data_IF_068999327445
#
_entry.id   IF_068999327445
#
_cell.length_a   1.000
_cell.length_b   1.000
_cell.length_c   1.000
_cell.angle_alpha   90.00
_cell.angle_beta   90.00
_cell.angle_gamma   90.00
#
_symmetry.space_group_name_H-M   'P 1'
#
loop_
_entity.id
_entity.type
_entity.pdbx_description
1 polymer ?
#
# COMPACT_ATOMS: atom_id res chain seq x y z
N UNK A 1 13.74 14.70 -9.69
CA UNK A 1 13.56 13.64 -9.94
C UNK A 1 12.87 13.23 -8.54
N UNK A 2 10.89 12.41 -8.77
CA UNK A 2 10.79 11.94 -7.24
C UNK A 2 10.56 10.82 -7.18
N UNK A 3 10.82 10.45 -5.62
CA UNK A 3 9.99 8.77 -5.77
C UNK A 3 8.77 8.43 -6.05
N UNK A 4 8.10 8.17 -6.80
CA UNK A 4 6.89 7.54 -6.93
C UNK A 4 6.45 6.91 -7.85
N UNK A 5 5.80 5.59 -6.82
CA UNK A 5 5.31 4.32 -8.16
C UNK A 5 3.88 4.31 -7.59
N UNK A 6 3.18 4.15 -8.61
CA UNK A 6 1.41 3.59 -8.94
C UNK A 6 1.37 2.32 -9.32
N UNK A 7 1.06 1.26 -7.90
CA UNK A 7 0.14 0.04 -8.25
C UNK A 7 -1.41 0.47 -8.40
N UNK A 8 -1.71 -0.46 -9.80
CA UNK A 8 -3.30 -0.49 -9.84
C UNK A 8 -4.24 -2.10 -9.73
N UNK A 9 -4.88 -2.05 -9.16
CA UNK A 9 -5.15 -3.43 -8.96
C UNK A 9 -7.07 -3.01 -8.97
N UNK A 10 -7.59 -4.18 -10.36
CA UNK A 10 -9.05 -4.04 -10.43
C UNK A 10 -9.40 -4.60 -11.40
N UNK A 11 -10.82 -3.97 -11.73
CA UNK A 11 -11.77 -4.64 -12.63
C UNK A 11 -12.31 -4.32 -13.70
N UNK A 12 -12.04 -3.88 -15.04
CA UNK A 12 -12.89 -3.28 -16.51
C UNK A 12 -14.26 -2.98 -16.14
N UNK A 13 -15.04 -2.14 -16.76
CA UNK A 13 -15.97 -2.21 -16.50
C UNK A 13 -16.82 -2.97 -17.47
N UNK A 14 -16.52 -3.22 -18.47
CA UNK A 14 -16.46 -4.38 -19.62
C UNK A 14 -16.68 -5.85 -18.65
N UNK A 15 -15.57 -5.98 -17.93
CA UNK A 15 -15.11 -7.62 -17.34
C UNK A 15 -16.65 -7.74 -16.30
N UNK A 16 -16.93 -6.74 -15.59
CA UNK A 16 -18.04 -7.01 -14.79
C UNK A 16 -19.23 -6.94 -15.11
N UNK A 17 -19.71 -6.37 -16.70
CA UNK A 17 -20.77 -6.97 -17.30
C UNK A 17 -20.92 -8.24 -18.05
N UNK A 18 -19.47 -8.87 -17.85
CA UNK A 18 -19.48 -9.67 -18.67
C UNK A 18 -19.85 -10.92 -17.44
N UNK A 19 -19.84 -10.82 -15.94
CA UNK A 19 -19.13 -11.51 -15.33
C UNK A 19 -20.82 -11.59 -14.88
N UNK A 20 -21.78 -10.41 -15.05
CA UNK A 20 -23.51 -10.56 -14.46
C UNK A 20 -23.97 -11.24 -15.70
N UNK A 21 -23.46 -10.89 -16.84
CA UNK A 21 -24.20 -11.62 -17.23
C UNK A 21 -24.04 -13.45 -17.12
N UNK A 22 -23.38 -13.49 -16.99
CA UNK A 22 -22.91 -15.20 -17.03
C UNK A 22 -23.64 -15.15 -15.31
N UNK A 23 -23.67 -14.92 -14.12
CA UNK A 23 -23.86 -15.12 -13.30
C UNK A 23 -25.98 -15.10 -12.96
N UNK A 24 -26.54 -16.26 -12.54
CA UNK A 24 -27.67 -16.48 -12.69
C UNK A 24 -28.18 -15.68 -11.27
N UNK A 25 -27.51 -14.95 -10.62
CA UNK A 25 -28.15 -14.88 -8.54
C UNK A 25 -27.39 -13.11 -8.89
N UNK A 26 -26.64 -12.86 -9.80
CA UNK A 26 -26.25 -11.27 -9.19
C UNK A 26 -26.16 -10.06 -10.59
N UNK A 27 -26.84 -9.21 -10.36
CA UNK A 27 -26.56 -8.59 -11.38
C UNK A 27 -25.50 -7.38 -11.45
N UNK A 28 -25.36 -6.62 -12.76
CA UNK A 28 -24.43 -5.72 -13.01
C UNK A 28 -23.86 -4.99 -11.62
N UNK A 29 -24.83 -4.46 -10.87
CA UNK A 29 -24.64 -3.63 -9.91
C UNK A 29 -24.28 -3.74 -8.86
N UNK A 30 -24.45 -5.24 -8.73
CA UNK A 30 -24.38 -6.20 -7.33
C UNK A 30 -23.09 -6.96 -7.31
N UNK A 31 -22.42 -7.32 -8.63
CA UNK A 31 -21.24 -7.53 -8.52
C UNK A 31 -20.19 -6.56 -8.84
N UNK A 32 -20.12 -5.29 -9.15
CA UNK A 32 -19.50 -4.39 -9.16
C UNK A 32 -19.54 -3.67 -7.83
N UNK A 33 -20.71 -3.77 -6.86
CA UNK A 33 -20.39 -3.16 -5.37
C UNK A 33 -19.75 -4.29 -4.48
N UNK A 34 -19.49 -5.68 -5.46
CA UNK A 34 -18.60 -6.61 -3.90
C UNK A 34 -17.23 -6.54 -4.44
N UNK A 35 -16.59 -6.29 -5.46
CA UNK A 35 -15.78 -5.85 -5.84
C UNK A 35 -15.65 -4.42 -5.62
N UNK A 36 -16.32 -3.67 -5.55
CA UNK A 36 -16.01 -1.87 -4.70
C UNK A 36 -15.68 -2.69 -3.09
N UNK A 37 -16.45 -3.52 -2.64
CA UNK A 37 -15.97 -4.02 -1.22
C UNK A 37 -14.98 -4.55 -0.73
N UNK A 38 -14.35 -5.59 -1.85
CA UNK A 38 -13.36 -6.30 -2.01
C UNK A 38 -12.49 -5.48 -1.79
N UNK A 39 -12.37 -4.06 -2.84
CA UNK A 39 -11.05 -2.96 -2.99
C UNK A 39 -10.85 -2.38 -1.90
N UNK A 40 -12.03 -1.78 -1.46
CA UNK A 40 -12.17 -0.83 0.06
C UNK A 40 -11.27 -1.33 1.12
N UNK A 41 -11.58 -3.26 1.38
CA UNK A 41 -10.95 -4.34 2.41
C UNK A 41 -9.75 -4.25 2.14
N UNK A 42 -9.23 -4.34 0.84
CA UNK A 42 -8.03 -4.75 0.48
C UNK A 42 -7.30 -3.60 0.67
N UNK A 43 -7.65 -2.11 0.73
CA UNK A 43 -7.51 -0.77 1.01
C UNK A 43 -7.18 -0.45 1.95
N UNK A 44 -7.53 -0.82 3.02
CA UNK A 44 -7.75 -0.70 4.43
C UNK A 44 -6.36 -1.76 5.33
N UNK A 45 -6.36 -2.83 4.94
CA UNK A 45 -5.63 -3.91 4.77
C UNK A 45 -4.29 -3.50 4.35
N UNK A 46 -3.93 -3.30 3.32
CA UNK A 46 -2.79 -3.05 2.81
C UNK A 46 -2.10 -1.82 3.25
N UNK A 47 -3.21 -0.45 3.31
CA UNK A 47 -2.09 0.63 4.15
C UNK A 47 -1.80 0.61 5.22
N UNK A 48 -2.35 -0.18 6.30
CA UNK A 48 -2.01 -0.94 7.48
C UNK A 48 -0.73 -1.35 7.39
N UNK A 49 -0.87 -2.37 6.47
CA UNK A 49 0.73 -2.78 6.46
C UNK A 49 2.01 -2.18 5.84
N UNK A 50 1.52 -1.47 5.13
CA UNK A 50 2.47 -0.17 4.55
C UNK A 50 3.07 1.16 5.48
N UNK A 51 1.87 1.36 6.39
CA UNK A 51 1.81 1.93 7.48
C UNK A 51 3.24 1.29 8.44
N UNK A 52 2.67 0.11 9.11
CA UNK A 52 3.76 -0.42 10.29
C UNK A 52 4.81 -0.50 9.27
N UNK A 53 4.94 -0.90 8.12
CA UNK A 53 6.38 -0.98 7.74
C UNK A 53 7.35 0.50 7.25
N UNK A 54 6.49 1.09 7.27
CA UNK A 54 7.36 2.25 7.11
C UNK A 54 7.90 3.26 8.46
N UNK A 55 6.38 2.98 9.57
CA UNK A 55 7.20 3.08 11.00
C UNK A 55 8.22 2.02 11.74
N UNK A 56 8.33 1.07 10.92
CA UNK A 56 9.63 0.27 11.42
C UNK A 56 11.06 0.73 10.47
N UNK A 57 11.35 0.67 9.59
CA UNK A 57 12.04 0.77 8.34
C UNK A 57 12.66 2.03 8.09
N UNK A 58 11.83 3.06 8.10
CA UNK A 58 12.29 4.29 7.73
C UNK A 58 12.35 4.98 8.75
N UNK A 59 13.56 5.95 8.64
CA UNK A 59 14.54 6.71 10.10
C UNK A 59 13.64 7.74 11.01
N UNK A 60 13.79 7.46 11.87
CA UNK A 60 12.88 8.75 12.89
C UNK A 60 13.75 10.25 12.37
N UNK A 61 14.66 10.31 12.23
CA UNK A 61 15.24 11.39 12.02
C UNK A 61 15.01 12.02 10.80
N UNK A 62 14.35 11.09 9.66
CA UNK A 62 13.63 11.62 8.83
C UNK A 62 12.11 12.22 8.54
N UNK A 63 11.70 12.69 9.69
CA UNK A 63 10.44 12.63 10.15
C UNK A 63 9.67 13.66 8.92
N UNK A 64 9.89 14.49 8.54
CA UNK A 64 9.36 14.78 7.26
C UNK A 64 8.99 14.12 6.44
N UNK A 65 9.65 13.09 6.03
CA UNK A 65 10.07 11.82 4.90
C UNK A 65 8.85 11.19 5.36
N UNK A 66 9.03 10.68 6.41
CA UNK A 66 8.29 9.32 7.37
C UNK A 66 6.68 9.69 6.99
N UNK A 67 6.33 11.10 7.77
CA UNK A 67 4.89 11.96 7.63
C UNK A 67 4.83 11.91 6.22
N UNK A 68 5.25 12.58 4.96
CA UNK A 68 5.29 12.88 3.78
C UNK A 68 4.54 11.38 3.29
N UNK A 69 5.37 10.24 3.22
CA UNK A 69 5.05 8.97 3.02
C UNK A 69 3.99 8.08 3.39
N UNK A 70 3.67 8.65 4.64
CA UNK A 70 2.19 8.25 5.50
C UNK A 70 0.90 8.48 4.56
N UNK A 71 1.41 10.19 4.52
CA UNK A 71 0.23 10.75 3.87
C UNK A 71 -0.36 9.97 2.42
N UNK A 72 0.64 10.29 1.77
CA UNK A 72 0.21 9.51 0.38
C UNK A 72 -0.32 8.37 0.03
N UNK A 73 0.71 7.29 1.41
CA UNK A 73 -0.17 6.22 1.20
C UNK A 73 -2.01 5.90 2.17
N UNK A 74 -2.22 6.91 2.42
CA UNK A 74 -3.43 7.26 2.80
C UNK A 74 -4.81 7.77 1.70
N UNK A 75 -4.03 8.49 0.87
CA UNK A 75 -3.95 9.31 -0.58
C UNK A 75 -4.31 8.32 -1.60
N UNK A 76 -4.58 6.47 -1.11
CA UNK A 76 -5.01 5.65 -2.12
C UNK A 76 -6.12 5.75 -2.01
N UNK A 77 -6.98 5.55 -3.29
CA UNK A 77 -8.68 5.50 -3.85
C UNK A 77 -8.35 4.62 -4.90
N UNK A 78 -9.82 3.71 -4.12
CA UNK A 78 -10.99 3.01 -4.91
C UNK A 78 -11.85 3.83 -5.97
N UNK A 79 -11.74 4.14 -7.06
CA UNK A 79 -12.36 4.22 -8.19
C UNK A 79 -12.76 3.55 -9.04
N UNK A 80 -14.05 3.47 -9.70
CA UNK A 80 -14.33 2.45 -11.00
C UNK A 80 -14.08 1.21 -10.61
N UNK A 81 -13.77 0.81 -9.50
CA UNK A 81 -13.58 -0.90 -9.55
C UNK A 81 -12.07 -1.22 -10.10
N UNK A 82 -11.16 -0.04 -9.54
CA UNK A 82 -9.87 0.05 -9.67
C UNK A 82 -9.18 0.87 -7.85
N UNK A 83 -8.68 0.04 -7.57
CA UNK A 83 -7.46 0.58 -6.69
C UNK A 83 -6.51 0.60 -6.81
N UNK A 84 -6.08 2.96 -6.56
CA UNK A 84 -4.72 3.22 -6.74
C UNK A 84 -3.86 2.86 -5.41
N UNK A 85 -2.49 2.10 -5.31
CA UNK A 85 -2.02 2.39 -4.17
C UNK A 85 -0.87 3.52 -4.57
N UNK A 86 -0.48 4.95 -4.12
CA UNK A 86 0.24 5.64 -4.43
C UNK A 86 1.30 5.49 -3.23
N UNK A 87 2.82 5.17 -3.81
CA UNK A 87 4.01 4.68 -2.96
C UNK A 87 5.01 6.07 -3.34
N UNK A 88 4.89 7.37 -2.67
CA UNK A 88 5.17 8.34 -3.63
C UNK A 88 5.63 9.49 -2.01
N UNK A 89 6.88 10.24 -2.36
CA UNK A 89 6.93 11.42 -1.38
C UNK A 89 7.76 12.53 -2.43
N UNK A 90 7.09 13.87 -2.14
CA UNK A 90 7.53 15.05 -2.60
C UNK A 90 8.64 15.21 -2.34
N UNK A 91 8.99 15.20 -1.09
CA UNK A 91 10.90 15.58 -0.22
C UNK A 91 11.96 14.91 -1.64
N UNK A 92 12.36 15.85 -2.16
CA UNK A 92 13.71 16.04 -3.05
C UNK A 92 15.09 14.80 -2.47
N UNK A 93 15.08 15.57 -0.86
CA UNK A 93 16.18 15.17 -0.16
C UNK A 93 16.03 13.47 0.24
N UNK A 94 14.49 12.83 -0.17
CA UNK A 94 14.23 11.46 -0.16
C UNK A 94 15.09 10.40 -0.73
N UNK A 95 15.40 10.89 -2.15
CA UNK A 95 15.95 10.35 -2.78
C UNK A 95 17.60 9.95 -2.20
N UNK A 96 18.14 10.77 -1.68
CA UNK A 96 19.55 10.81 -0.94
C UNK A 96 19.73 10.20 -0.07
N UNK A 97 18.34 10.05 0.77
CA UNK A 97 17.94 9.18 1.84
C UNK A 97 17.77 7.98 0.98
N UNK A 98 17.31 7.58 0.22
CA UNK A 98 17.13 6.43 -0.35
C UNK A 98 18.13 5.66 -0.38
N UNK A 99 19.03 6.25 -1.22
CA UNK A 99 20.59 5.83 -1.34
C UNK A 99 21.49 5.89 -0.66
N UNK A 100 20.90 5.74 0.38
CA UNK A 100 21.85 5.66 1.99
C UNK A 100 21.80 4.00 2.28
N UNK A 101 23.12 3.57 2.49
CA UNK A 101 23.15 2.46 3.31
C UNK A 101 22.63 1.89 4.43
N UNK A 102 22.17 0.83 4.76
CA UNK A 102 21.72 0.75 5.90
C UNK A 102 22.50 0.99 7.13
N UNK A 103 23.82 1.26 7.61
CA UNK A 103 24.78 1.17 8.57
C UNK A 103 23.96 3.25 8.50
N UNK A 104 24.54 3.98 7.60
CA UNK A 104 24.45 5.32 7.61
C UNK A 104 22.99 5.42 7.89
N UNK A 105 21.71 4.89 8.07
CA UNK A 105 20.03 5.56 8.43
C UNK A 105 19.54 4.41 9.86
N UNK A 106 20.45 3.64 10.39
CA UNK A 106 20.39 2.96 11.66
C UNK A 106 20.80 4.07 12.71
N UNK A 107 20.28 3.85 13.81
CA UNK A 107 20.76 4.52 14.77
C UNK A 107 20.44 3.96 16.49
N UNK A 108 21.16 3.43 16.85
CA UNK A 108 21.25 2.52 17.99
C UNK A 108 21.65 3.45 19.26
N UNK A 109 21.13 4.11 19.49
CA UNK A 109 20.90 4.95 20.41
C UNK A 109 22.07 6.32 20.83
N UNK A 110 21.38 6.44 19.67
CA UNK A 110 22.32 8.31 18.98
C UNK A 110 21.77 9.34 19.91
N UNK A 111 22.59 10.00 20.69
CA UNK A 111 21.82 11.29 20.81
C UNK A 111 22.03 12.05 19.98
N UNK A 112 21.23 12.89 19.68
CA UNK A 112 20.85 14.09 18.69
C UNK A 112 20.34 15.52 19.53
N UNK A 113 20.60 16.77 19.14
CA UNK A 113 20.16 18.24 19.92
C UNK A 113 19.36 18.63 18.56
N UNK A 114 17.83 19.07 19.06
CA UNK A 114 17.30 19.59 18.05
C UNK A 114 16.27 20.32 19.51
N UNK A 115 16.48 22.04 18.96
CA UNK A 115 15.48 22.54 19.63
C UNK A 115 15.58 23.08 20.95
N UNK A 116 17.14 22.41 21.33
CA UNK A 116 17.95 22.72 22.80
C UNK A 116 17.62 21.91 23.52
N UNK A 117 17.16 20.64 23.27
CA UNK A 117 16.44 19.46 23.95
C UNK A 117 17.31 18.45 23.03
N UNK A 118 17.60 17.08 24.07
CA UNK A 118 19.03 16.32 23.59
C UNK A 118 17.37 14.87 23.61
N UNK A 119 17.81 14.56 22.20
CA UNK A 119 16.73 13.14 22.15
C UNK A 119 17.68 11.97 21.91
N UNK A 120 17.70 10.88 22.12
CA UNK A 120 17.83 9.21 21.60
C UNK A 120 17.84 8.90 20.64
N UNK A 121 17.94 8.56 19.79
CA UNK A 121 17.46 7.74 18.96
C UNK A 121 17.44 6.32 18.66
N UNK A 122 16.24 5.98 18.47
CA UNK A 122 16.45 4.39 18.92
C UNK A 122 15.63 4.00 17.62
N UNK A 123 16.00 3.61 16.11
CA UNK A 123 15.88 2.49 14.83
C UNK A 123 16.79 2.04 14.63
N UNK A 124 17.12 0.67 15.28
CA UNK A 124 17.41 -0.09 14.84
C UNK A 124 17.56 -1.02 14.00
N UNK A 125 16.30 -1.07 13.53
CA UNK A 125 15.39 -1.70 12.13
C UNK A 125 15.38 -1.10 11.04
N UNK A 126 16.31 0.69 10.93
CA UNK A 126 15.65 1.70 10.06
C UNK A 126 17.06 1.03 9.00
N UNK A 127 16.31 0.83 7.70
CA UNK A 127 16.85 -0.19 6.20
C UNK A 127 17.41 1.44 5.45
N UNK A 128 18.25 1.19 4.65
CA UNK A 128 19.09 1.44 3.19
C UNK A 128 17.47 1.32 2.55
N UNK A 129 17.91 2.37 0.90
CA UNK A 129 17.18 1.26 0.24
C UNK A 129 15.35 1.44 0.60
N UNK A 130 14.95 1.85 1.40
CA UNK A 130 13.99 2.12 1.97
C UNK A 130 12.63 2.63 0.98
N UNK A 131 12.39 2.74 -0.04
CA UNK A 131 11.23 2.98 -0.93
C UNK A 131 11.47 2.08 -1.73
N UNK A 132 12.48 0.98 -2.59
CA UNK A 132 12.36 0.23 -3.30
C UNK A 132 12.28 -0.96 -2.52
N UNK A 133 13.00 -0.92 -0.92
CA UNK A 133 12.00 -2.12 -0.50
C UNK A 133 10.37 -2.31 0.15
N UNK A 134 10.03 -0.64 0.48
CA UNK A 134 8.60 -0.18 0.54
C UNK A 134 7.82 -1.04 -0.89
N UNK A 135 8.32 -0.78 -1.80
CA UNK A 135 7.77 -1.19 -3.15
C UNK A 135 7.30 -2.49 -3.28
N UNK A 136 8.82 -3.44 -3.25
CA UNK A 136 9.06 -4.74 -3.21
C UNK A 136 7.99 -5.78 -2.06
N UNK A 137 7.57 -4.59 -1.08
CA UNK A 137 7.26 -5.34 0.15
C UNK A 137 5.48 -4.87 -0.60
N UNK A 138 5.24 -3.82 -0.86
CA UNK A 138 4.12 -3.78 -1.52
C UNK A 138 3.44 -4.94 -2.75
N UNK A 139 4.17 -4.75 -3.68
CA UNK A 139 4.03 -6.00 -4.34
C UNK A 139 3.88 -7.54 -3.63
N UNK A 140 4.67 -7.81 -2.61
CA UNK A 140 4.37 -9.44 -2.01
C UNK A 140 3.15 -8.80 -1.36
N UNK A 141 2.65 -7.67 -0.33
CA UNK A 141 1.42 -7.97 -0.04
C UNK A 141 0.16 -7.57 -0.03
N UNK A 142 0.05 -7.14 -1.51
CA UNK A 142 -0.96 -6.91 -1.77
C UNK A 142 -2.00 -8.09 -2.66
N UNK A 143 -1.12 -8.87 -3.30
CA UNK A 143 -1.41 -10.32 -3.66
C UNK A 143 -2.09 -11.45 -2.62
N UNK A 144 -1.19 -11.10 -2.03
CA UNK A 144 -1.41 -12.39 -0.28
C UNK A 144 -2.78 -11.79 0.02
N UNK A 145 -3.31 -10.65 0.37
CA UNK A 145 -4.60 -9.91 0.83
C UNK A 145 -5.60 -10.24 0.00
N UNK A 146 -5.10 -9.70 -1.01
CA UNK A 146 -6.36 -9.66 -2.12
C UNK A 146 -7.05 -11.56 -2.18
N UNK A 147 -6.20 -12.01 -1.85
CA UNK A 147 -6.34 -13.49 -2.40
C UNK A 147 -7.51 -14.08 -0.84
N UNK A 148 -6.81 -13.70 0.50
CA UNK A 148 -7.76 -13.87 1.71
C UNK A 148 -8.80 -13.27 1.56
N UNK A 149 -8.89 -12.16 0.94
CA UNK A 149 -10.31 -10.89 0.86
C UNK A 149 -11.36 -11.71 -0.36
N UNK A 150 -10.41 -11.86 -1.31
CA UNK A 150 -11.76 -12.90 -2.22
C UNK A 150 -12.27 -13.97 -1.60
N UNK A 151 -11.51 -14.96 -0.78
CA UNK A 151 -11.69 -16.24 -0.55
C UNK A 151 -12.83 -15.95 0.45
N UNK A 152 -12.68 -15.24 1.54
CA UNK A 152 -13.97 -14.33 2.49
C UNK A 152 -14.71 -14.08 1.40
N UNK A 153 -15.23 -13.04 0.77
CA UNK A 153 -16.15 -12.37 -0.22
C UNK A 153 -16.93 -13.94 -1.05
N UNK A 154 -15.90 -14.86 -1.83
CA UNK A 154 -16.50 -16.05 -2.07
C UNK A 154 -17.24 -16.88 -1.17
N UNK A 155 -16.85 -17.00 -0.09
CA UNK A 155 -17.93 -17.84 0.79
C UNK A 155 -18.82 -17.30 1.40
N UNK A 156 -19.33 -15.68 1.36
CA UNK A 156 -20.24 -15.34 1.81
C UNK A 156 -21.46 -14.48 1.11
N UNK A 157 -20.58 -14.38 -0.44
CA UNK A 157 -21.86 -13.94 -1.48
C UNK A 157 -21.79 -15.29 -3.08
N UNK A 158 -22.88 -14.95 -3.80
CA UNK A 158 -23.27 -15.99 -4.82
C UNK A 158 -21.87 -15.39 -6.06
N UNK A 159 -20.62 -14.82 -5.51
CA UNK A 159 -19.38 -14.73 -6.40
C UNK A 159 -18.86 -15.16 -6.44
N UNK A 160 -18.45 -16.42 -7.45
CA UNK A 160 -17.63 -17.11 -7.04
C UNK A 160 -15.66 -16.59 -7.50
N UNK A 161 -14.87 -17.25 -6.39
CA UNK A 161 -13.78 -16.55 -6.22
C UNK A 161 -12.93 -16.58 -7.98
N UNK A 162 -13.22 -17.71 -8.43
CA UNK A 162 -12.59 -17.12 -9.91
C UNK A 162 -12.87 -16.30 -10.90
N UNK A 163 -14.58 -16.02 -10.98
CA UNK A 163 -15.23 -14.95 -11.11
C UNK A 163 -14.47 -13.19 -10.44
N UNK A 164 -14.09 -13.43 -9.81
CA UNK A 164 -13.60 -12.27 -9.45
C UNK A 164 -12.34 -11.77 -9.49
N UNK A 165 -11.73 -11.27 -10.93
CA UNK A 165 -10.79 -11.13 -11.58
C UNK A 165 -9.76 -9.30 -11.50
N UNK A 166 -10.18 -9.61 -10.59
CA UNK A 166 -9.22 -8.28 -9.64
C UNK A 166 -7.67 -8.81 -10.24
N UNK A 167 -7.51 -8.02 -11.01
CA UNK A 167 -5.59 -8.16 -11.53
C UNK A 167 -4.90 -6.69 -11.45
N UNK A 168 -3.58 -7.00 -11.57
CA UNK A 168 -2.82 -6.20 -11.75
C UNK A 168 -3.37 -5.43 -13.25
N UNK A 169 -3.12 -3.61 -13.46
CA UNK A 169 -3.64 -2.94 -14.44
C UNK A 169 -2.55 -2.62 -15.01
#
# INVERSE_FOLDING_TARGET
MLLSETIKYGVNKSEIKRIAKHNQYLTEGEVGNIINNILHELHAKVNLYLMRWILRFVPKMTGALRRDLLMHIRETIVKNHIIYFYIQTNLEYAIRVNKMPTRAVRHRGKKVEYKNREYTLWDPQAIGHFFDKLESYAFKIIPIQLRKIKNKFARKTKLKYREMNITLQ
#
